data_IF_039581342868
#
_entry.id   IF_039581342868
#
_cell.length_a   1.000
_cell.length_b   1.000
_cell.length_c   1.000
_cell.angle_alpha   90.00
_cell.angle_beta   90.00
_cell.angle_gamma   90.00
#
_symmetry.space_group_name_H-M   'P 1'
#
loop_
_entity.id
_entity.type
_entity.pdbx_description
1 polymer ?
#
# COMPACT_ATOMS: atom_id res chain seq x y z
N UNK A 1 -1.10 3.77 -1.83
CA UNK A 1 -0.50 2.32 -2.49
C UNK A 1 0.69 2.83 -3.27
N UNK A 2 0.73 3.35 -4.03
CA UNK A 2 1.87 4.05 -4.81
C UNK A 2 2.77 4.28 -3.99
N UNK A 3 2.68 4.94 -3.38
CA UNK A 3 4.38 4.95 -1.62
C UNK A 3 4.79 3.90 -1.34
N UNK A 4 4.08 2.79 -1.22
CA UNK A 4 4.62 1.76 -0.84
C UNK A 4 5.17 0.65 -1.55
N UNK A 5 4.69 0.87 -2.94
CA UNK A 5 5.59 0.71 -4.07
C UNK A 5 6.88 0.57 -4.45
N UNK A 6 6.73 2.30 -4.13
CA UNK A 6 8.26 3.10 -4.60
C UNK A 6 8.97 2.47 -3.17
N UNK A 7 8.73 2.64 -2.59
CA UNK A 7 9.68 1.84 -1.49
C UNK A 7 9.82 0.57 -1.51
N UNK A 8 8.83 -0.29 -1.86
CA UNK A 8 9.67 -1.76 -2.07
C UNK A 8 10.19 -2.02 -3.13
N UNK A 9 10.24 -1.21 -4.58
CA UNK A 9 11.43 -1.03 -5.39
C UNK A 9 12.56 -0.66 -4.85
N UNK A 10 12.15 0.31 -4.14
CA UNK A 10 13.79 1.20 -3.53
C UNK A 10 14.37 -0.10 -2.62
N UNK A 11 13.88 -0.79 -1.85
CA UNK A 11 14.11 -1.59 -0.54
C UNK A 11 14.17 -2.74 -0.95
N UNK A 12 13.31 -3.35 -1.42
CA UNK A 12 13.35 -4.78 -1.71
C UNK A 12 12.87 -5.26 -0.66
N UNK A 13 11.94 -4.96 0.27
CA UNK A 13 11.14 -5.24 1.26
C UNK A 13 10.05 -4.31 2.21
N UNK A 14 9.37 -4.99 2.65
CA UNK A 14 8.14 -4.42 3.42
C UNK A 14 7.67 -5.29 4.44
N UNK A 15 8.04 -4.27 5.72
CA UNK A 15 7.19 -4.46 7.15
C UNK A 15 6.12 -5.64 7.25
N UNK A 16 5.92 -5.96 8.31
CA UNK A 16 4.22 -6.74 8.13
C UNK A 16 2.82 -5.95 7.78
N UNK A 17 2.74 -4.91 7.73
CA UNK A 17 1.76 -4.22 7.59
C UNK A 17 1.73 -3.82 6.61
N UNK A 18 2.73 -3.59 5.72
CA UNK A 18 3.17 -2.86 4.46
C UNK A 18 2.69 -4.22 3.83
N UNK A 19 3.37 -5.18 4.33
CA UNK A 19 2.68 -6.48 3.14
C UNK A 19 1.21 -6.82 3.26
N UNK A 20 0.53 -6.72 3.94
CA UNK A 20 -0.58 -7.14 4.19
C UNK A 20 -1.39 -5.77 3.79
N UNK A 21 -1.17 -4.47 3.87
CA UNK A 21 -2.00 -3.33 2.84
C UNK A 21 -1.97 -3.60 1.43
N UNK A 22 -0.60 -3.67 0.75
CA UNK A 22 -0.27 -3.96 -0.36
C UNK A 22 -0.78 -5.10 -0.89
N UNK A 23 -0.66 -6.09 -0.46
CA UNK A 23 -1.20 -7.70 -0.62
C UNK A 23 -2.69 -7.94 -0.49
N UNK A 24 -3.08 -7.33 0.34
CA UNK A 24 -5.05 -7.21 0.07
C UNK A 24 -5.47 -6.36 -1.16
N UNK A 25 -4.91 -4.98 -1.26
CA UNK A 25 -4.89 -4.43 -2.28
C UNK A 25 -4.64 -4.54 -3.79
N UNK A 26 -3.47 -5.82 -4.04
CA UNK A 26 -3.47 -6.52 -5.23
C UNK A 26 -3.84 -7.50 -5.32
N UNK A 27 -4.76 -8.05 -4.70
CA UNK A 27 -5.57 -8.82 -4.42
C UNK A 27 -7.23 -8.27 -4.70
N UNK A 28 -7.29 -7.73 -4.31
CA UNK A 28 -8.97 -6.66 -4.21
C UNK A 28 -8.62 -6.24 -5.81
N UNK A 29 -7.69 -5.92 -6.72
CA UNK A 29 -7.46 -5.45 -8.01
C UNK A 29 -7.75 -6.44 -8.75
N UNK A 30 -7.41 -8.04 -8.40
CA UNK A 30 -7.77 -8.86 -9.50
C UNK A 30 -6.33 -9.75 -9.50
N UNK A 31 -5.11 -9.41 -8.87
CA UNK A 31 -3.93 -9.91 -9.20
C UNK A 31 -3.77 -11.43 -8.68
N UNK A 32 -3.36 -12.69 -8.95
CA UNK A 32 -4.08 -14.11 -8.77
C UNK A 32 -2.93 -14.32 -7.52
N UNK A 33 -2.89 -15.27 -7.07
CA UNK A 33 -2.49 -15.98 -5.62
C UNK A 33 -0.76 -16.17 -6.49
N UNK A 34 -0.90 -16.89 -7.29
CA UNK A 34 0.54 -16.77 -8.34
C UNK A 34 1.48 -15.98 -8.52
N UNK A 35 0.20 -15.11 -9.23
CA UNK A 35 0.71 -13.66 -9.67
C UNK A 35 1.78 -13.24 -8.51
N UNK A 36 0.50 -13.01 -7.25
CA UNK A 36 1.07 -12.37 -5.89
C UNK A 36 2.49 -12.81 -4.97
N UNK A 37 2.60 -14.49 -5.49
CA UNK A 37 3.60 -15.14 -5.00
C UNK A 37 4.99 -14.75 -5.80
N UNK A 38 4.97 -14.80 -7.15
CA UNK A 38 5.52 -14.18 -8.17
C UNK A 38 6.40 -12.78 -8.16
N UNK A 39 5.15 -11.95 -7.63
CA UNK A 39 5.57 -10.30 -7.59
C UNK A 39 6.49 -9.94 -6.28
N UNK A 40 6.17 -10.74 -5.11
CA UNK A 40 6.59 -10.55 -4.08
C UNK A 40 7.95 -11.19 -3.72
N UNK A 41 7.99 -12.64 -4.53
CA UNK A 41 9.02 -13.72 -4.60
C UNK A 41 10.12 -12.61 -5.09
N UNK A 42 9.90 -11.65 -6.50
CA UNK A 42 11.00 -11.07 -7.51
C UNK A 42 11.62 -9.87 -6.66
N UNK A 43 10.15 -9.21 -5.96
CA UNK A 43 10.93 -8.17 -5.43
C UNK A 43 11.83 -8.69 -4.39
N UNK A 44 11.23 -9.27 -3.25
CA UNK A 44 12.46 -9.80 -2.12
C UNK A 44 13.59 -10.32 -2.55
N UNK A 45 13.27 -10.93 -3.59
CA UNK A 45 14.55 -12.12 -3.75
C UNK A 45 16.18 -11.25 -4.17
N UNK A 46 15.71 -9.87 -4.33
CA UNK A 46 17.03 -8.65 -4.72
C UNK A 46 17.93 -8.73 -3.33
N UNK A 47 17.15 -9.34 -2.10
CA UNK A 47 17.98 -8.99 -0.76
C UNK A 47 17.91 -10.47 -0.25
N UNK A 48 17.50 -10.95 -0.56
CA UNK A 48 16.48 -12.88 0.50
C UNK A 48 17.01 -14.42 -0.79
N UNK A 49 17.42 -15.30 -0.14
CA UNK A 49 17.30 -16.29 -0.78
C UNK A 49 15.73 -16.82 -1.76
N UNK A 50 15.39 -17.42 -2.31
CA UNK A 50 14.15 -18.05 -2.69
C UNK A 50 13.44 -18.94 -1.67
N UNK A 51 14.06 -20.00 -0.79
CA UNK A 51 14.12 -20.71 0.04
C UNK A 51 14.09 -19.36 0.83
N UNK A 52 14.33 -18.59 1.83
CA UNK A 52 13.82 -17.95 2.76
C UNK A 52 12.50 -16.97 2.46
N UNK A 53 12.57 -16.68 1.21
CA UNK A 53 10.97 -16.37 0.84
C UNK A 53 10.19 -16.74 1.06
N UNK A 54 9.74 -18.35 0.74
CA UNK A 54 9.29 -19.41 0.59
C UNK A 54 8.63 -19.60 2.18
N UNK A 55 9.66 -19.62 3.33
CA UNK A 55 9.55 -20.36 4.06
C UNK A 55 9.00 -19.14 5.05
N UNK A 56 9.28 -17.50 5.08
CA UNK A 56 8.98 -16.35 5.59
C UNK A 56 7.45 -15.69 5.18
N UNK A 57 7.65 -15.72 3.88
CA UNK A 57 6.30 -15.12 3.54
C UNK A 57 5.51 -15.63 2.10
N UNK A 58 5.40 -16.58 1.89
CA UNK A 58 4.74 -17.82 0.95
C UNK A 58 3.12 -17.82 1.68
N UNK A 59 3.32 -18.18 3.22
CA UNK A 59 2.57 -18.79 3.35
C UNK A 59 1.04 -17.10 3.86
N UNK A 60 2.01 -16.01 4.23
CA UNK A 60 1.11 -14.86 4.47
C UNK A 60 0.38 -14.85 3.27
N UNK A 61 1.25 -14.61 2.11
CA UNK A 61 0.88 -14.61 0.92
C UNK A 61 -0.96 -14.95 0.30
N UNK A 62 -0.83 -16.59 1.02
CA UNK A 62 -1.88 -17.65 0.68
C UNK A 62 -3.02 -17.41 1.64
N UNK A 63 -2.46 -16.88 2.66
CA UNK A 63 -3.67 -16.36 4.14
C UNK A 63 -4.66 -15.23 3.26
N UNK A 64 -3.68 -14.27 2.78
CA UNK A 64 -4.84 -13.06 2.49
C UNK A 64 -5.68 -13.45 1.35
N UNK A 65 -5.80 -14.32 0.65
CA UNK A 65 -6.12 -15.40 -0.77
C UNK A 65 -7.30 -16.07 0.19
N UNK A 66 -7.21 -16.54 1.21
CA UNK A 66 -8.00 -17.51 1.77
C UNK A 66 -7.65 -18.77 1.84
N UNK A 67 -6.69 -19.16 0.82
CA UNK A 67 -5.91 -20.80 1.08
C UNK A 67 -5.39 -21.22 2.49
N UNK A 68 -4.95 -20.39 3.81
CA UNK A 68 -4.46 -20.78 5.02
C UNK A 68 -5.65 -20.61 5.71
N UNK A 69 -5.27 -21.16 6.90
CA UNK A 69 -6.02 -20.45 8.51
C UNK A 69 -7.68 -20.86 7.76
N UNK A 70 -8.99 -19.40 8.23
CA UNK A 70 -9.97 -19.53 8.48
C UNK A 70 -10.38 -19.85 6.86
N UNK A 71 -9.36 -19.66 5.62
CA UNK A 71 -10.15 -19.74 4.10
C UNK A 71 -11.08 -18.91 3.93
N UNK A 72 -11.11 -17.28 4.60
CA UNK A 72 -11.44 -16.71 3.81
C UNK A 72 -10.74 -15.42 3.42
N UNK A 73 -10.96 -15.17 2.13
CA UNK A 73 -10.39 -14.22 1.20
C UNK A 73 -9.86 -12.78 2.14
N UNK A 74 -9.12 -12.27 2.40
CA UNK A 74 -9.19 -10.63 3.12
C UNK A 74 -9.40 -9.47 2.13
N UNK A 75 -10.20 -8.93 2.60
CA UNK A 75 -10.67 -7.53 1.74
C UNK A 75 -9.55 -6.42 1.75
N UNK A 76 -9.39 -5.86 0.69
CA UNK A 76 -8.67 -4.24 0.49
C UNK A 76 -9.12 -3.84 1.90
N UNK A 77 -7.97 -3.04 2.64
CA UNK A 77 -8.52 -2.19 3.57
C UNK A 77 -9.04 -0.85 3.04
N UNK A 78 -10.30 -0.73 4.14
CA UNK A 78 -10.62 0.77 3.71
C UNK A 78 -9.71 2.13 3.94
N UNK A 79 -10.13 3.26 3.57
CA UNK A 79 -9.06 4.48 3.66
C UNK A 79 -9.86 4.65 5.18
N UNK A 80 -11.09 4.55 5.74
CA UNK A 80 -11.20 4.94 7.12
C UNK A 80 -10.03 4.09 8.17
N UNK A 81 -9.74 2.75 7.61
CA UNK A 81 -8.82 2.03 8.52
C UNK A 81 -7.25 2.59 8.10
N UNK A 82 -6.96 2.50 7.01
CA UNK A 82 -5.47 3.01 6.52
C UNK A 82 -5.31 4.56 7.08
N UNK A 83 -6.32 5.37 7.42
CA UNK A 83 -5.90 6.81 7.98
C UNK A 83 -5.79 6.58 9.82
N UNK A 84 -6.08 5.81 10.87
CA UNK A 84 -5.81 5.73 12.22
C UNK A 84 -4.55 4.64 12.20
N UNK A 85 -3.99 4.57 10.98
CA UNK A 85 -2.98 3.51 11.34
C UNK A 85 -1.84 4.45 10.83
N UNK A 86 -0.40 4.70 11.82
CA UNK A 86 0.53 5.41 11.88
C UNK A 86 1.39 4.33 12.07
N UNK A 87 2.64 4.42 10.76
CA UNK A 87 3.93 3.99 10.37
C UNK A 87 5.13 4.75 11.40
N UNK A 88 5.93 3.94 12.05
CA UNK A 88 6.96 3.88 12.70
C UNK A 88 8.08 3.61 12.07
N UNK A 89 9.24 4.08 12.47
CA UNK A 89 10.90 3.73 11.95
C UNK A 89 10.51 4.03 10.06
N UNK A 90 11.44 2.41 9.91
CA UNK A 90 11.16 2.16 8.20
C UNK A 90 9.46 1.57 7.52
N UNK A 91 9.16 1.65 8.59
CA UNK A 91 7.48 1.45 7.67
C UNK A 91 7.05 2.53 7.18
N UNK A 92 6.07 2.00 6.09
CA UNK A 92 5.45 2.50 4.82
C UNK A 92 4.35 2.63 4.60
N UNK A 93 3.17 2.02 5.51
CA UNK A 93 2.09 1.45 5.52
C UNK A 93 0.96 2.84 6.04
N UNK A 94 -0.06 2.52 5.94
CA UNK A 94 -1.41 3.47 6.27
C UNK A 94 -1.44 4.30 5.21
N UNK A 95 -2.08 5.86 5.12
CA UNK A 95 -2.39 6.94 4.39
C UNK A 95 -1.14 8.03 4.35
N UNK A 96 -0.78 7.95 3.09
CA UNK A 96 0.32 8.76 3.27
C UNK A 96 0.11 10.60 3.16
N UNK A 97 -0.76 11.13 2.83
CA UNK A 97 -1.55 11.74 3.23
C UNK A 97 -1.98 12.61 4.89
N UNK A 98 -1.59 11.21 5.49
CA UNK A 98 -1.94 11.56 6.95
C UNK A 98 -0.51 11.46 7.89
N UNK A 99 0.44 10.46 7.34
CA UNK A 99 0.88 10.64 8.15
C UNK A 99 2.93 11.15 7.59
N UNK A 100 2.85 11.72 6.05
CA UNK A 100 3.73 11.88 5.49
C UNK A 100 3.94 13.15 6.05
N UNK A 101 5.13 13.95 6.49
CA UNK A 101 5.15 15.21 6.33
C UNK A 101 4.98 16.38 5.00
N UNK A 102 4.76 17.42 5.27
CA UNK A 102 4.84 18.24 3.80
C UNK A 102 5.59 17.66 3.02
N UNK A 103 6.46 18.18 3.12
CA UNK A 103 7.94 18.08 1.87
C UNK A 103 8.05 16.41 1.29
N UNK A 104 7.74 16.24 2.60
CA UNK A 104 7.63 14.48 2.01
C UNK A 104 6.70 14.33 0.91
N UNK A 105 5.66 14.84 1.19
CA UNK A 105 4.07 14.48 0.21
C UNK A 105 3.99 14.95 -0.77
N UNK A 106 4.87 16.59 -1.10
CA UNK A 106 5.27 17.15 -1.87
C UNK A 106 6.11 16.21 -2.78
N UNK A 107 7.10 15.85 -2.49
CA UNK A 107 8.23 15.01 -3.50
C UNK A 107 7.33 14.24 -4.11
N UNK A 108 6.80 13.41 -3.34
CA UNK A 108 5.78 12.22 -3.83
C UNK A 108 5.16 12.54 -5.05
N UNK A 109 4.54 13.68 -4.45
CA UNK A 109 3.69 14.04 -5.70
C UNK A 109 4.01 14.47 -6.79
N UNK A 110 5.66 15.15 -6.88
CA UNK A 110 6.54 15.54 -7.99
C UNK A 110 6.42 14.42 -8.99
N UNK A 111 7.06 13.22 -7.79
CA UNK A 111 7.25 11.98 -8.58
C UNK A 111 6.06 11.05 -9.18
N UNK A 112 4.63 11.27 -8.81
CA UNK A 112 3.82 11.19 -9.79
C UNK A 112 3.44 12.13 -10.81
N UNK A 113 4.08 13.03 -11.25
CA UNK A 113 3.80 14.24 -11.98
C UNK A 113 2.16 14.63 -12.09
N UNK A 114 2.30 15.13 -10.36
CA UNK A 114 0.79 15.53 -10.68
C UNK A 114 1.34 17.02 -11.12
N UNK A 115 0.40 18.26 -11.57
CA UNK A 115 0.71 19.51 -11.88
C UNK A 115 1.02 20.30 -10.28
N UNK A 116 2.41 20.98 -10.80
CA UNK A 116 2.56 21.86 -9.63
C UNK A 116 1.73 22.77 -8.93
N UNK A 117 0.79 23.69 -9.94
CA UNK A 117 -0.36 24.35 -9.52
C UNK A 117 -0.93 23.68 -8.23
N UNK A 118 -1.36 22.46 -8.60
CA UNK A 118 -2.31 21.45 -7.65
C UNK A 118 -1.79 20.78 -6.44
N UNK A 119 -0.31 20.76 -6.30
CA UNK A 119 0.53 19.88 -5.55
C UNK A 119 0.15 20.99 -3.85
N UNK A 120 0.33 22.90 -3.73
CA UNK A 120 -0.14 23.09 -3.08
C UNK A 120 -1.16 23.52 -2.12
N UNK A 121 -2.66 22.96 -3.05
CA UNK A 121 -3.69 22.76 -3.01
C UNK A 121 -3.75 21.67 -1.74
N UNK A 122 -3.38 20.33 -2.75
CA UNK A 122 -3.37 19.02 -1.90
C UNK A 122 -2.77 18.90 -0.75
N UNK A 123 -1.92 19.15 -0.63
CA UNK A 123 -0.81 19.53 0.58
C UNK A 123 -1.72 20.29 2.03
N UNK A 124 -1.98 21.07 1.40
CA UNK A 124 -3.08 22.46 2.21
C UNK A 124 -3.99 21.57 2.98
N UNK A 125 -5.09 20.93 2.30
CA UNK A 125 -6.05 20.15 2.26
C UNK A 125 -5.64 18.53 3.18
N UNK A 126 -4.63 18.05 2.87
CA UNK A 126 -3.91 17.28 4.04
C UNK A 126 -3.99 17.16 5.15
N UNK A 127 -3.07 18.71 5.64
CA UNK A 127 -3.03 19.25 6.86
C UNK A 127 -4.45 19.55 7.51
N UNK A 128 -5.41 19.78 6.74
CA UNK A 128 -6.98 19.75 7.58
C UNK A 128 -6.92 18.72 7.54
N UNK A 129 -6.96 17.18 7.65
CA UNK A 129 -6.83 16.02 7.42
C UNK A 129 -8.71 15.58 6.24
N UNK A 130 -8.60 16.44 5.99
CA UNK A 130 -9.65 16.47 4.73
C UNK A 130 -9.72 14.97 3.61
N UNK A 131 -8.77 13.97 4.19
CA UNK A 131 -8.43 13.56 3.00
C UNK A 131 -9.10 12.56 2.46
N UNK A 132 -10.69 12.17 2.31
CA UNK A 132 -11.78 11.55 1.83
C UNK A 132 -12.87 12.62 0.85
N UNK A 133 -12.65 13.04 0.05
CA UNK A 133 -13.42 14.04 -0.89
C UNK A 133 -14.21 12.95 -1.64
N UNK A 134 -15.44 12.67 -1.01
CA UNK A 134 -16.33 11.14 -2.00
C UNK A 134 -16.91 11.85 -3.18
N UNK A 135 -15.77 11.06 -4.43
CA UNK A 135 -16.82 11.61 -5.66
C UNK A 135 -17.87 10.60 -5.27
N UNK A 136 -19.27 11.11 -4.57
CA UNK A 136 -20.52 10.98 -4.78
C UNK A 136 -20.96 11.57 -6.19
N UNK A 137 -20.60 11.02 -7.19
CA UNK A 137 -21.27 11.26 -8.81
C UNK A 137 -23.24 11.07 -7.73
N UNK A 138 -23.69 11.80 -8.19
CA UNK A 138 -24.80 12.27 -7.92
C UNK A 138 -25.38 11.37 -9.30
N UNK A 139 -26.30 10.28 -8.98
CA UNK A 139 -26.52 9.35 -9.14
C UNK A 139 -28.17 10.21 -9.45
N UNK A 140 -28.36 10.20 -10.62
CA UNK A 140 -29.52 10.37 -10.96
C UNK A 140 -30.60 9.86 -11.35
N UNK A 141 -31.68 9.69 -10.58
CA UNK A 141 -32.78 8.97 -10.72
C UNK A 141 -34.36 9.38 -9.77
#
# INVERSE_FOLDING_TARGET
MKAMYLHLCKTHHLFYDGREQLGRFLRGIGLSVEGALAFFQQQFTAKLSVEKFTRQYAYNIRYLYGLEGRRVPLNALPCSVMMKTRPTGQQCHGCPFVYMQDAALEQLLRTLRVREEAIGNIVAYAKEQKVEVGERRKGER
#
